data_IF_996819196640
#
_entry.id   IF_996819196640
#
_cell.length_a   1.000
_cell.length_b   1.000
_cell.length_c   1.000
_cell.angle_alpha   90.00
_cell.angle_beta   90.00
_cell.angle_gamma   90.00
#
_symmetry.space_group_name_H-M   'P 1'
#
loop_
_entity.id
_entity.type
_entity.pdbx_description
1 polymer ?
#
# COMPACT_ATOMS: atom_id res chain seq x y z
N UNK A 1 -5.60 -21.17 -14.86
CA UNK A 1 -5.78 -20.43 -13.58
C UNK A 1 -4.88 -19.72 -13.10
N UNK A 2 -4.87 -18.08 -13.27
CA UNK A 2 -3.35 -17.20 -13.16
C UNK A 2 -3.44 -16.85 -11.87
N UNK A 3 -1.75 -17.58 -11.13
CA UNK A 3 -1.40 -17.24 -10.22
C UNK A 3 -1.45 -16.02 -9.98
N UNK A 4 -1.44 -15.58 -9.36
CA UNK A 4 -1.52 -14.57 -8.32
C UNK A 4 -0.36 -13.96 -7.89
N UNK A 5 0.10 -12.75 -8.35
CA UNK A 5 1.50 -12.68 -8.45
C UNK A 5 2.27 -12.21 -6.97
N UNK A 6 0.88 -11.82 -6.40
CA UNK A 6 1.06 -11.81 -4.79
C UNK A 6 0.49 -13.04 -3.55
N UNK A 7 0.42 -13.95 -4.09
CA UNK A 7 -0.13 -15.27 -3.42
C UNK A 7 -1.95 -14.58 -2.87
N UNK A 8 -2.11 -15.61 -1.86
CA UNK A 8 -3.22 -15.24 -0.93
C UNK A 8 -2.92 -13.73 0.22
N UNK A 9 -4.02 -12.64 0.13
CA UNK A 9 -3.78 -11.90 1.16
C UNK A 9 -3.93 -12.08 2.48
N UNK A 10 -3.30 -11.36 3.29
CA UNK A 10 -3.32 -11.73 4.57
C UNK A 10 -4.33 -11.19 5.20
N UNK A 11 -5.24 -10.25 4.79
CA UNK A 11 -6.50 -9.82 5.89
C UNK A 11 -6.99 -9.15 4.31
N UNK A 12 -8.34 -9.41 4.55
CA UNK A 12 -9.73 -8.91 3.27
C UNK A 12 -11.08 -8.44 4.65
N UNK A 13 -11.80 -7.45 4.09
CA UNK A 13 -12.58 -7.05 4.44
C UNK A 13 -13.44 -6.92 3.18
N UNK A 14 -14.84 -6.93 4.04
CA UNK A 14 -16.39 -6.53 3.19
C UNK A 14 -16.91 -5.48 3.73
N UNK A 15 -16.80 -4.53 2.91
CA UNK A 15 -18.06 -2.76 3.05
C UNK A 15 -19.13 -3.32 2.93
N UNK A 16 -20.14 -2.83 3.53
CA UNK A 16 -22.06 -2.76 3.38
C UNK A 16 -22.01 -2.65 1.74
N UNK A 17 -21.11 -2.27 1.20
CA UNK A 17 -22.06 -1.48 -0.60
C UNK A 17 -21.05 -2.49 -1.43
N UNK A 18 -20.43 -3.94 -0.50
CA UNK A 18 -20.17 -5.09 -1.22
C UNK A 18 -18.78 -5.25 -2.11
N UNK A 19 -17.95 -3.83 -1.66
CA UNK A 19 -16.55 -3.77 -2.26
C UNK A 19 -15.99 -4.52 -1.23
N UNK A 20 -15.09 -5.31 -1.63
CA UNK A 20 -13.74 -6.28 -0.68
C UNK A 20 -12.56 -5.37 -0.78
N UNK A 21 -11.41 -5.09 0.39
CA UNK A 21 -10.68 -4.81 0.40
C UNK A 21 -9.65 -6.07 0.61
N UNK A 22 -8.58 -6.10 0.14
CA UNK A 22 -7.95 -7.45 -0.04
C UNK A 22 -6.76 -6.57 0.58
N UNK A 23 -5.45 -6.71 1.58
CA UNK A 23 -4.34 -6.13 1.99
C UNK A 23 -3.52 -7.29 1.58
N UNK A 24 -1.94 -6.91 1.82
CA UNK A 24 -0.91 -7.99 1.91
C UNK A 24 0.42 -7.06 2.44
N UNK A 25 0.89 -7.90 3.66
CA UNK A 25 2.03 -7.60 3.67
C UNK A 25 3.31 -7.40 2.75
N UNK A 26 4.09 -6.25 2.75
CA UNK A 26 5.22 -6.37 1.54
C UNK A 26 6.66 -5.76 2.67
N UNK A 27 7.71 -6.64 2.42
CA UNK A 27 7.70 -7.83 1.63
C UNK A 27 6.83 -9.20 2.22
N UNK A 28 6.57 -9.78 1.00
CA UNK A 28 6.10 -11.39 1.07
C UNK A 28 6.45 -12.12 2.17
N UNK A 29 8.26 -12.36 2.71
CA UNK A 29 8.70 -12.86 3.17
C UNK A 29 8.80 -12.24 4.36
N UNK A 30 8.39 -11.65 5.26
CA UNK A 30 8.98 -10.63 6.49
C UNK A 30 8.07 -11.43 7.64
N UNK A 31 7.11 -12.35 7.67
CA UNK A 31 6.82 -13.13 8.14
C UNK A 31 7.18 -14.23 8.76
N UNK A 32 7.90 -14.71 7.84
CA UNK A 32 8.71 -15.95 7.62
C UNK A 32 10.28 -15.53 8.10
N UNK A 33 11.04 -14.50 7.91
CA UNK A 33 12.12 -13.71 8.30
C UNK A 33 12.14 -13.76 9.72
N UNK A 34 10.50 -12.95 10.11
CA UNK A 34 10.52 -13.00 12.01
C UNK A 34 11.00 -14.12 12.64
N UNK A 35 9.93 -14.92 12.08
CA UNK A 35 10.25 -16.64 12.70
C UNK A 35 11.41 -17.04 13.16
N UNK A 36 12.51 -16.35 12.22
CA UNK A 36 13.67 -17.03 12.12
C UNK A 36 15.04 -15.94 13.01
N UNK A 37 14.50 -14.81 13.32
CA UNK A 37 15.00 -14.00 13.58
C UNK A 37 13.84 -12.42 14.30
N UNK A 38 13.41 -12.64 15.07
CA UNK A 38 12.28 -11.58 15.83
C UNK A 38 13.79 -10.59 15.68
N UNK A 39 12.93 -9.57 15.81
CA UNK A 39 12.82 -7.86 16.24
C UNK A 39 12.26 -6.91 16.80
N UNK A 40 12.48 -6.19 17.59
CA UNK A 40 11.82 -4.96 18.40
C UNK A 40 10.91 -4.64 17.08
N UNK A 41 10.46 -3.86 17.85
CA UNK A 41 9.12 -3.27 17.17
C UNK A 41 9.58 -2.07 16.23
N UNK A 42 10.71 -1.18 16.88
CA UNK A 42 10.79 -0.26 15.91
C UNK A 42 12.31 -0.75 14.51
N UNK A 43 12.23 -1.99 14.51
CA UNK A 43 13.59 -1.92 13.67
C UNK A 43 12.26 -2.93 12.75
N UNK A 44 11.00 -3.30 12.82
CA UNK A 44 9.91 -3.55 12.21
C UNK A 44 10.09 -2.65 10.44
N UNK A 45 10.05 -3.25 9.50
CA UNK A 45 10.34 -2.34 8.26
C UNK A 45 9.20 -3.15 7.48
N UNK A 46 8.23 -2.89 7.36
CA UNK A 46 6.98 -3.00 6.22
C UNK A 46 6.19 -2.27 5.49
N UNK A 47 5.53 -2.42 4.43
CA UNK A 47 4.40 -1.57 3.71
C UNK A 47 3.06 -2.32 3.53
N UNK A 48 2.03 -1.87 3.14
CA UNK A 48 0.93 -2.31 2.53
C UNK A 48 0.69 -2.32 1.08
N UNK A 49 0.45 -3.03 0.85
CA UNK A 49 -0.23 -3.20 -0.28
C UNK A 49 -2.09 -3.50 -0.34
N UNK A 50 -2.69 -2.80 -1.13
CA UNK A 50 -4.29 -3.24 -0.88
C UNK A 50 -4.89 -3.50 -1.90
N UNK A 51 -5.55 -3.96 -2.61
CA UNK A 51 -6.79 -4.01 -3.75
C UNK A 51 -7.87 -4.06 -3.19
N UNK A 52 -8.74 -2.68 -3.86
CA UNK A 52 -10.39 -3.13 -3.80
C UNK A 52 -10.99 -4.08 -5.01
N UNK A 53 -11.72 -4.74 -4.94
CA UNK A 53 -12.44 -5.19 -5.99
C UNK A 53 -13.94 -5.24 -5.46
N UNK A 54 -14.85 -4.82 -6.86
CA UNK A 54 -16.95 -4.67 -6.38
C UNK A 54 -16.82 -5.83 -8.37
N UNK A 55 -17.96 -6.82 -7.62
CA UNK A 55 -18.65 -7.79 -7.93
C UNK A 55 -17.73 -8.45 -9.07
N UNK A 56 -16.35 -9.07 -8.46
CA UNK A 56 -14.96 -9.49 -8.88
C UNK A 56 -14.09 -8.79 -9.57
N UNK A 57 -14.03 -7.35 -9.57
CA UNK A 57 -13.50 -6.88 -11.06
C UNK A 57 -12.69 -5.72 -9.56
N UNK A 58 -11.56 -5.57 -10.02
CA UNK A 58 -10.57 -4.34 -9.45
C UNK A 58 -11.01 -3.18 -9.83
N UNK A 59 -11.36 -2.42 -8.59
CA UNK A 59 -11.66 -1.00 -8.93
C UNK A 59 -10.54 0.05 -8.42
N UNK A 60 -9.65 -0.30 -7.68
CA UNK A 60 -8.24 0.11 -7.05
C UNK A 60 -7.25 -0.62 -6.63
N UNK A 61 -6.08 -0.01 -6.72
CA UNK A 61 -4.88 -0.71 -6.12
C UNK A 61 -4.07 0.25 -5.26
N UNK A 62 -3.40 -0.14 -4.26
CA UNK A 62 -3.06 0.74 -3.44
C UNK A 62 -1.53 0.49 -2.79
N UNK A 63 -0.43 0.79 -3.13
CA UNK A 63 0.76 1.08 -2.88
C UNK A 63 1.10 1.80 -1.72
N UNK A 64 1.26 1.32 -0.47
CA UNK A 64 1.44 2.09 0.63
C UNK A 64 2.83 0.96 0.92
N UNK A 65 4.13 0.42 0.61
CA UNK A 65 5.02 -0.18 0.53
C UNK A 65 6.37 0.69 0.92
N UNK A 66 6.69 2.05 0.57
CA UNK A 66 7.52 2.79 0.51
C UNK A 66 8.65 1.91 -0.23
N UNK A 67 8.40 1.64 -1.48
CA UNK A 67 9.30 0.90 -1.97
C UNK A 67 9.61 -0.23 -1.99
N UNK A 68 9.01 -1.28 -0.97
CA UNK A 68 9.55 -2.24 -0.47
C UNK A 68 8.31 -3.41 -1.34
N UNK A 69 7.87 -3.14 -2.02
CA UNK A 69 7.50 -3.81 -3.29
C UNK A 69 8.04 -3.25 -4.55
N UNK A 70 9.46 -3.59 -5.10
CA UNK A 70 10.19 -2.89 -5.83
C UNK A 70 9.68 -3.57 -7.54
N UNK A 71 8.80 -4.24 -7.94
CA UNK A 71 7.92 -4.40 -9.33
C UNK A 71 6.96 -3.53 -9.12
N UNK A 72 6.49 -2.93 -8.04
CA UNK A 72 5.11 -2.18 -8.58
C UNK A 72 5.97 -0.62 -8.83
N UNK A 73 4.77 -0.34 -10.29
CA UNK A 73 5.08 0.98 -10.95
C UNK A 73 3.97 1.39 -12.07
N UNK A 74 4.22 2.13 -12.32
CA UNK A 74 2.83 2.82 -13.04
C UNK A 74 3.39 4.20 -13.87
N UNK A 75 3.03 3.73 -15.18
CA UNK A 75 3.22 4.55 -16.22
C UNK A 75 5.21 4.64 -16.80
N UNK A 76 5.59 3.96 -16.29
CA UNK A 76 7.43 4.12 -16.07
C UNK A 76 8.28 4.65 -14.88
N UNK A 77 6.65 4.99 -13.81
CA UNK A 77 7.60 5.74 -12.29
C UNK A 77 7.33 4.14 -11.69
N UNK A 78 8.37 4.48 -10.50
CA UNK A 78 8.48 3.61 -9.81
C UNK A 78 8.91 4.16 -7.52
N UNK A 79 8.88 3.67 -6.84
CA UNK A 79 9.19 4.09 -5.27
C UNK A 79 10.81 4.73 -6.35
N UNK A 80 10.80 5.74 -5.40
CA UNK A 80 12.91 6.46 -5.66
C UNK A 80 12.39 7.18 -6.58
N UNK A 81 11.72 7.26 -7.79
CA UNK A 81 11.64 8.22 -8.36
C UNK A 81 11.24 9.91 -7.83
N UNK A 82 11.84 10.86 -8.61
CA UNK A 82 11.28 12.01 -8.09
C UNK A 82 9.88 12.48 -8.55
N UNK A 83 9.33 13.23 -7.84
CA UNK A 83 7.81 13.36 -7.63
C UNK A 83 7.56 14.18 -9.00
N UNK A 84 8.41 15.24 -9.49
CA UNK A 84 7.94 16.36 -10.40
C UNK A 84 8.25 15.27 -11.89
N UNK A 85 8.85 13.83 -11.91
CA UNK A 85 8.66 13.62 -13.26
C UNK A 85 6.78 13.04 -12.81
N UNK A 86 6.27 12.73 -12.12
CA UNK A 86 4.88 12.09 -11.95
C UNK A 86 3.84 13.89 -11.99
N UNK A 87 4.20 14.64 -11.79
CA UNK A 87 3.63 16.17 -11.98
C UNK A 87 3.66 16.41 -13.67
N UNK A 88 4.91 15.92 -14.35
CA UNK A 88 5.06 15.87 -15.61
C UNK A 88 4.62 15.80 -16.61
N UNK A 89 3.95 14.10 -15.88
CA UNK A 89 2.93 12.82 -16.87
C UNK A 89 1.87 13.30 -16.45
N UNK A 90 1.21 13.56 -15.25
CA UNK A 90 0.22 13.79 -15.10
C UNK A 90 -0.43 14.69 -14.51
N UNK A 91 0.16 15.87 -15.31
CA UNK A 91 -0.48 17.25 -14.61
C UNK A 91 0.10 17.86 -13.60
N UNK A 92 -1.47 18.95 -12.82
CA UNK A 92 -1.19 19.43 -11.90
C UNK A 92 -1.80 18.87 -10.70
N UNK A 93 -0.97 18.81 -9.49
CA UNK A 93 -1.53 17.81 -8.24
C UNK A 93 -2.03 18.76 -7.28
N UNK A 94 -2.85 18.22 -7.16
CA UNK A 94 -3.54 18.84 -5.41
C UNK A 94 -2.90 17.78 -4.54
N UNK A 95 -1.96 18.79 -3.28
CA UNK A 95 -1.12 18.50 -2.27
C UNK A 95 -2.25 18.37 -0.81
N UNK A 96 -1.68 17.24 -0.24
CA UNK A 96 -2.36 16.85 0.84
C UNK A 96 -2.04 17.87 2.04
N UNK A 97 -2.69 18.21 3.21
CA UNK A 97 -2.20 19.04 4.23
C UNK A 97 -0.49 18.78 4.88
N UNK A 98 -0.72 17.65 4.47
CA UNK A 98 0.44 16.76 5.51
C UNK A 98 1.74 16.89 4.13
N UNK A 99 1.36 16.81 3.11
CA UNK A 99 2.51 17.08 1.91
C UNK A 99 2.76 15.67 1.18
N UNK A 100 2.05 14.63 2.21
CA UNK A 100 2.46 13.29 1.81
C UNK A 100 1.49 12.06 0.76
N UNK A 101 0.71 13.12 0.31
CA UNK A 101 -0.03 12.68 -0.83
C UNK A 101 -0.75 13.66 -1.74
N UNK A 102 -0.25 13.43 -3.08
CA UNK A 102 -0.73 13.88 -4.25
C UNK A 102 -1.59 13.55 -5.29
N UNK A 103 -2.57 13.99 -5.02
CA UNK A 103 -3.80 13.35 -6.15
C UNK A 103 -4.09 14.09 -7.55
N UNK A 104 -3.98 13.61 -8.60
CA UNK A 104 -4.04 14.16 -10.02
C UNK A 104 -5.46 14.77 -10.40
N UNK A 105 -6.33 15.41 -10.18
CA UNK A 105 -7.70 15.66 -10.34
C UNK A 105 -8.46 15.35 -11.59
N UNK A 106 -7.47 15.39 -12.97
CA UNK A 106 -7.64 15.07 -14.00
C UNK A 106 -7.76 13.25 -14.35
N UNK A 107 -7.20 12.88 -13.26
CA UNK A 107 -6.57 11.52 -13.45
C UNK A 107 -7.48 10.78 -12.11
N UNK A 108 -7.90 8.98 -12.21
CA UNK A 108 -8.11 8.33 -11.11
C UNK A 108 -7.01 8.27 -10.02
N UNK A 109 -5.65 8.61 -10.08
CA UNK A 109 -4.34 8.86 -9.37
C UNK A 109 -3.81 9.37 -8.34
N UNK A 110 -3.59 9.00 -7.49
CA UNK A 110 -2.24 9.74 -6.76
C UNK A 110 -1.27 9.24 -6.26
N UNK A 111 -0.24 9.58 -5.92
CA UNK A 111 1.06 9.40 -5.50
C UNK A 111 1.58 8.93 -3.77
N UNK A 112 1.65 8.87 -2.86
CA UNK A 112 2.25 8.69 -1.68
C UNK A 112 3.40 9.31 -1.86
N UNK A 113 4.37 10.42 -0.98
CA UNK A 113 5.35 10.64 -1.06
C UNK A 113 6.32 10.70 0.41
N UNK A 114 7.80 10.76 0.33
CA UNK A 114 8.21 11.25 1.68
C UNK A 114 8.03 12.01 2.51
N UNK A 115 8.43 12.12 3.44
CA UNK A 115 8.20 13.46 4.33
C UNK A 115 8.40 14.86 3.96
N UNK A 116 9.33 14.79 2.58
CA UNK A 116 10.11 16.36 2.33
C UNK A 116 9.14 16.04 0.77
N UNK A 117 8.04 15.53 0.60
CA UNK A 117 7.29 15.53 -0.61
C UNK A 117 8.20 15.80 -1.80
N UNK A 118 9.23 15.32 -1.82
CA UNK A 118 10.31 15.05 -2.95
C UNK A 118 10.28 13.91 -3.66
N UNK A 119 10.37 12.34 -3.19
CA UNK A 119 10.09 11.71 -3.72
C UNK A 119 8.92 10.47 -3.90
N UNK A 120 8.75 9.71 -4.88
CA UNK A 120 7.76 9.20 -4.51
C UNK A 120 7.88 7.76 -3.95
N UNK A 121 6.80 6.87 -3.11
CA UNK A 121 6.81 6.01 -2.13
C UNK A 121 5.69 4.88 -2.70
N UNK A 122 5.17 5.40 -3.23
CA UNK A 122 4.10 4.22 -4.09
C UNK A 122 2.97 5.21 -4.66
N UNK A 123 2.14 4.45 -4.80
CA UNK A 123 0.78 4.78 -6.00
C UNK A 123 -0.50 4.55 -5.32
N UNK A 124 -1.84 5.42 -5.77
CA UNK A 124 -3.17 5.12 -6.03
C UNK A 124 -3.16 5.14 -6.86
N UNK A 125 -4.04 3.97 -7.36
CA UNK A 125 -4.38 3.75 -8.51
C UNK A 125 -6.00 2.98 -8.94
N UNK A 126 -7.14 3.67 -9.41
CA UNK A 126 -8.76 3.44 -9.66
C UNK A 126 -9.66 3.62 -10.71
N UNK A 127 -10.54 3.17 -10.88
CA UNK A 127 -11.21 3.48 -11.83
C UNK A 127 -12.01 4.64 -11.88
N UNK A 128 -12.08 5.05 -10.23
CA UNK A 128 -12.81 6.97 -10.72
C UNK A 128 -12.12 7.29 -9.52
N UNK A 129 -12.06 8.79 -9.32
CA UNK A 129 -11.15 9.28 -8.27
C UNK A 129 -12.14 9.32 -7.08
N UNK A 130 -13.33 8.86 -6.93
CA UNK A 130 -14.07 8.89 -5.68
C UNK A 130 -13.86 7.37 -4.83
N UNK A 131 -13.02 6.84 -6.02
CA UNK A 131 -12.63 5.29 -5.57
C UNK A 131 -10.92 4.87 -4.99
N UNK A 132 -9.74 6.31 -5.22
CA UNK A 132 -8.85 6.74 -4.72
C UNK A 132 -9.37 6.69 -2.81
N UNK A 133 -8.78 6.25 -2.42
CA UNK A 133 -9.53 5.68 -0.80
C UNK A 133 -10.55 4.79 -0.65
N UNK A 134 -10.21 3.55 -0.36
CA UNK A 134 -10.42 2.32 0.23
C UNK A 134 -9.76 1.50 0.82
N UNK A 135 -10.34 1.99 2.15
CA UNK A 135 -10.18 0.62 3.66
C UNK A 135 -8.06 0.71 4.32
N UNK A 136 -8.30 1.34 5.42
CA UNK A 136 -7.03 0.96 5.80
C UNK A 136 -6.89 -0.52 7.00
N UNK A 137 -5.37 -1.13 6.81
CA UNK A 137 -5.38 -1.89 7.45
C UNK A 137 -4.34 -1.94 8.16
N UNK A 138 -4.24 -1.58 9.83
CA UNK A 138 -3.01 -1.49 10.53
C UNK A 138 -2.06 -2.88 11.09
N UNK A 139 -0.76 -2.71 10.65
CA UNK A 139 0.04 -3.94 11.68
C UNK A 139 -0.03 -4.24 12.78
N UNK A 140 -0.65 -5.07 13.07
CA UNK A 140 -0.53 -6.02 14.48
C UNK A 140 0.90 -6.26 14.52
N UNK A 141 1.67 -6.20 15.69
CA UNK A 141 3.04 -7.15 15.77
C UNK A 141 2.24 -8.13 16.84
N UNK A 142 2.59 -9.31 16.20
CA UNK A 142 2.33 -10.19 17.23
C UNK A 142 4.26 -10.43 17.84
N UNK A 143 4.02 -10.05 19.46
CA UNK A 143 5.56 -10.77 20.73
C UNK A 143 5.42 -12.00 20.87
N UNK A 144 6.74 -12.49 20.53
CA UNK A 144 7.29 -13.76 21.74
C UNK A 144 6.93 -13.07 22.86
N UNK A 145 7.43 -14.19 24.05
CA UNK A 145 7.76 -14.30 25.17
C UNK A 145 8.62 -13.21 25.51
N UNK A 146 9.47 -13.03 25.06
CA UNK A 146 10.73 -11.59 25.10
C UNK A 146 10.39 -10.21 24.96
N UNK A 147 9.07 -10.11 24.33
CA UNK A 147 8.14 -8.67 23.96
C UNK A 147 9.01 -8.55 22.39
N UNK A 148 9.79 -9.45 21.48
CA UNK A 148 10.45 -9.34 20.36
C UNK A 148 9.17 -9.64 19.02
N UNK A 149 9.05 -9.41 18.51
CA UNK A 149 7.92 -9.48 17.28
C UNK A 149 8.43 -10.17 16.72
N UNK A 150 7.70 -11.08 16.38
CA UNK A 150 8.06 -12.97 16.02
C UNK A 150 7.13 -12.99 14.30
N UNK A 151 5.73 -12.12 14.22
CA UNK A 151 5.01 -12.20 13.11
C UNK A 151 4.64 -10.57 13.18
N UNK A 152 3.49 -10.32 11.81
CA UNK A 152 2.67 -9.04 11.76
C UNK A 152 1.67 -9.48 11.21
N UNK A 153 0.30 -9.21 11.48
CA UNK A 153 -0.83 -9.46 11.47
C UNK A 153 -1.68 -8.26 10.60
N UNK A 154 -2.36 -7.89 9.86
CA UNK A 154 -3.21 -7.28 8.81
C UNK A 154 -4.26 -7.15 9.59
N UNK A 155 -5.23 -5.74 10.54
CA UNK A 155 -6.17 -5.72 10.78
C UNK A 155 -7.04 -4.35 10.13
N UNK A 156 -8.45 -4.24 9.07
CA UNK A 156 -8.97 -3.21 9.19
C UNK A 156 -9.32 -2.08 10.25
N UNK A 157 -9.29 -1.07 10.43
CA UNK A 157 -10.04 -0.51 11.72
C UNK A 157 -11.82 -1.08 11.44
N UNK A 158 -12.06 -0.78 12.87
CA UNK A 158 -13.21 -0.87 13.08
C UNK A 158 -14.14 0.58 12.71
#
# INVERSE_FOLDING_TARGET
MATSVLGAPDARTMAANGAETLAWIVPRTLNHALQRRPVTAHQLKYGVVYVVARNGRIVSIRDESGGLAPNLGFAGLKAGDAVGRADTLFGRPQVSRAGDYRSYPALPIAIHTDDEGTTIEGFDIAERSADLVGGEARGEPQKDGTGMVQALRLRFGR
#
